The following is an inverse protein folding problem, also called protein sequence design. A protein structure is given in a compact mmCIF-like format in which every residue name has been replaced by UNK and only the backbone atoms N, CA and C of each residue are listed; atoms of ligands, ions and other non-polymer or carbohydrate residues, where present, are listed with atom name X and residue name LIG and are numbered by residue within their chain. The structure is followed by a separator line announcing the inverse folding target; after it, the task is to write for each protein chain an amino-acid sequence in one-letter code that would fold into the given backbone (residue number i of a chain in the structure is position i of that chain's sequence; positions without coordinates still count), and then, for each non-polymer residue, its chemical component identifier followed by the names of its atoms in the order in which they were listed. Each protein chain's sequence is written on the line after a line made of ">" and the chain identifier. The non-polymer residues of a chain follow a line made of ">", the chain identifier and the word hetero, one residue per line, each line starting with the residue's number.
data_IF_902947357693
#
_entry.id   IF_902947357693
#
_cell.length_a   1.000
_cell.length_b   1.000
_cell.length_c   1.000
_cell.angle_alpha   90.00
_cell.angle_beta   90.00
_cell.angle_gamma   90.00
#
_symmetry.space_group_name_H-M   'P 1'
#
loop_
_entity.id
_entity.type
_entity.pdbx_description
1 polymer ?
#
# COMPACT_ATOMS: atom_id res chain seq x y z
N UNK A 1 40.17 -34.38 -54.97
CA UNK A 1 39.66 -33.88 -53.85
C UNK A 1 39.01 -32.25 -53.63
N UNK A 2 37.91 -32.71 -53.23
CA UNK A 2 36.99 -31.18 -52.87
C UNK A 2 36.92 -31.27 -51.45
N UNK A 3 37.39 -30.07 -50.38
CA UNK A 3 37.30 -30.18 -49.60
C UNK A 3 36.19 -28.88 -49.48
N UNK A 4 34.67 -29.45 -48.70
CA UNK A 4 33.63 -28.54 -48.61
C UNK A 4 34.29 -27.85 -47.11
N UNK A 5 34.17 -26.91 -47.03
CA UNK A 5 33.75 -25.59 -46.14
C UNK A 5 32.52 -25.77 -45.33
N UNK A 6 31.92 -25.92 -44.41
CA UNK A 6 30.84 -26.02 -43.67
C UNK A 6 31.02 -24.52 -43.00
N UNK A 7 30.20 -23.61 -43.24
CA UNK A 7 30.44 -22.34 -41.93
C UNK A 7 28.99 -22.67 -41.72
N UNK A 8 29.48 -23.26 -40.19
CA UNK A 8 28.17 -22.80 -38.75
C UNK A 8 27.91 -21.11 -38.67
N UNK A 9 27.00 -20.92 -39.00
CA UNK A 9 26.42 -19.71 -38.43
C UNK A 9 25.75 -19.44 -37.23
N UNK A 10 26.82 -18.63 -36.41
CA UNK A 10 26.20 -18.72 -34.39
C UNK A 10 25.52 -17.52 -34.75
N UNK A 11 24.18 -17.76 -34.18
CA UNK A 11 22.95 -16.98 -34.50
C UNK A 11 22.99 -17.00 -33.23
N UNK A 12 23.97 -15.05 -32.74
CA UNK A 12 23.71 -14.69 -31.27
C UNK A 12 22.41 -13.88 -30.85
N UNK A 13 21.65 -14.76 -29.98
CA UNK A 13 20.72 -14.67 -29.77
C UNK A 13 20.99 -13.16 -28.88
N UNK A 14 20.58 -12.07 -28.93
CA UNK A 14 20.40 -10.86 -28.37
C UNK A 14 19.40 -10.62 -27.00
N UNK A 15 20.04 -11.61 -26.18
CA UNK A 15 19.02 -11.20 -24.96
C UNK A 15 18.38 -9.89 -24.55
N UNK A 16 17.49 -9.55 -24.91
CA UNK A 16 17.18 -7.78 -24.49
C UNK A 16 16.61 -7.74 -23.33
N UNK A 17 17.86 -7.27 -22.64
CA UNK A 17 17.74 -7.06 -21.42
C UNK A 17 16.32 -5.48 -21.21
N UNK A 18 15.01 -6.25 -20.59
CA UNK A 18 13.66 -5.49 -20.42
C UNK A 18 14.10 -3.94 -19.60
N UNK A 19 14.14 -2.76 -20.28
CA UNK A 19 13.83 -2.25 -19.15
C UNK A 19 12.96 -1.80 -18.03
N UNK A 20 13.89 -1.77 -16.61
CA UNK A 20 13.01 -1.70 -15.82
C UNK A 20 11.88 -0.40 -15.37
N UNK A 21 11.85 0.52 -16.56
CA UNK A 21 10.90 1.30 -16.48
C UNK A 21 9.69 1.13 -17.30
N UNK A 22 10.17 0.12 -18.48
CA UNK A 22 8.86 -0.46 -18.92
C UNK A 22 8.02 -1.48 -18.61
N UNK A 23 9.06 -2.00 -17.59
CA UNK A 23 8.64 -3.07 -16.37
C UNK A 23 7.41 -2.73 -15.65
N UNK A 24 7.56 -1.68 -15.28
CA UNK A 24 7.23 -0.89 -14.21
C UNK A 24 5.36 -0.15 -14.49
N UNK A 25 6.22 0.06 -15.73
CA UNK A 25 4.93 0.96 -16.68
C UNK A 25 3.85 -0.15 -17.01
N UNK A 26 3.84 -1.17 -17.47
CA UNK A 26 3.56 -2.79 -18.25
C UNK A 26 2.69 -2.86 -16.56
N UNK A 27 3.32 -3.06 -15.72
CA UNK A 27 2.52 -3.42 -14.56
C UNK A 27 1.65 -2.19 -14.04
N UNK A 28 1.74 -1.37 -14.30
CA UNK A 28 0.55 -0.03 -14.32
C UNK A 28 -0.57 -0.22 -14.73
N UNK A 29 -0.47 -0.39 -15.90
CA UNK A 29 -1.35 -0.11 -16.71
C UNK A 29 -2.37 -1.85 -16.56
N UNK A 30 -1.69 -2.80 -16.52
CA UNK A 30 -2.26 -3.78 -16.33
C UNK A 30 -3.28 -4.17 -15.10
N UNK A 31 -2.61 -3.35 -13.90
CA UNK A 31 -3.42 -3.51 -13.00
C UNK A 31 -4.78 -2.43 -13.07
N UNK A 32 -4.86 -1.46 -13.62
CA UNK A 32 -5.78 -0.54 -14.19
C UNK A 32 -6.72 -1.24 -15.16
N UNK A 33 -6.32 -2.06 -16.11
CA UNK A 33 -7.41 -2.86 -16.94
C UNK A 33 -7.83 -3.64 -15.84
N UNK A 34 -7.43 -4.45 -14.84
CA UNK A 34 -8.06 -5.34 -14.54
C UNK A 34 -9.15 -4.72 -13.15
N UNK A 35 -8.40 -3.84 -13.10
CA UNK A 35 -9.81 -2.71 -12.19
C UNK A 35 -10.94 -2.34 -12.57
N UNK A 36 -10.46 -1.80 -14.17
CA UNK A 36 -11.69 -1.70 -15.21
C UNK A 36 -12.69 -2.94 -15.09
N UNK A 37 -12.31 -3.94 -15.61
CA UNK A 37 -13.05 -4.87 -16.12
C UNK A 37 -13.97 -5.21 -14.03
N UNK A 38 -12.87 -5.26 -13.16
CA UNK A 38 -13.87 -5.77 -11.96
C UNK A 38 -14.71 -4.73 -11.68
N UNK A 39 -14.54 -3.54 -11.70
CA UNK A 39 -15.31 -2.37 -11.89
C UNK A 39 -16.57 -2.68 -12.55
N UNK A 40 -16.37 -2.96 -13.63
CA UNK A 40 -17.68 -2.61 -14.51
C UNK A 40 -18.92 -4.27 -14.32
N UNK A 41 -18.22 -4.77 -13.11
CA UNK A 41 -19.11 -6.01 -12.81
C UNK A 41 -19.78 -5.55 -11.67
N UNK A 42 -19.47 -4.48 -10.68
CA UNK A 42 -19.94 -4.11 -9.68
C UNK A 42 -20.82 -2.83 -10.19
N UNK A 43 -22.25 -2.83 -8.77
CA UNK A 43 -23.17 -1.98 -9.34
C UNK A 43 -22.18 -0.29 -9.05
N UNK A 44 -22.76 0.57 -10.25
CA UNK A 44 -22.00 1.44 -10.05
C UNK A 44 -22.27 2.65 -9.16
N UNK A 45 -23.42 2.76 -9.10
CA UNK A 45 -23.79 3.20 -7.50
C UNK A 45 -23.28 3.08 -6.29
N UNK A 46 -22.74 2.17 -6.12
CA UNK A 46 -21.98 1.36 -4.68
C UNK A 46 -20.76 2.20 -4.68
N UNK A 47 -20.12 1.76 -5.72
CA UNK A 47 -18.74 2.01 -6.54
C UNK A 47 -18.77 3.66 -6.09
N UNK A 48 -19.63 4.47 -6.52
CA UNK A 48 -19.33 6.28 -6.62
C UNK A 48 -20.09 6.12 -5.44
N UNK A 49 -20.97 5.85 -4.44
CA UNK A 49 -21.04 6.26 -3.33
C UNK A 49 -20.36 5.96 -2.40
N UNK A 50 -19.54 4.57 -2.22
CA UNK A 50 -18.03 4.31 -1.34
C UNK A 50 -17.08 5.49 -1.70
N UNK A 51 -16.81 5.59 -3.01
CA UNK A 51 -15.93 6.51 -3.15
C UNK A 51 -15.72 8.08 -2.91
N UNK A 52 -17.15 8.43 -2.84
CA UNK A 52 -17.34 9.71 -2.23
C UNK A 52 -17.08 9.68 -0.69
N UNK A 53 -17.93 8.68 0.23
CA UNK A 53 -17.73 8.26 1.12
C UNK A 53 -16.28 8.57 1.51
N UNK A 54 -15.65 8.03 1.39
CA UNK A 54 -13.97 8.01 1.53
C UNK A 54 -13.27 9.31 1.37
N UNK A 55 -13.36 10.05 0.03
CA UNK A 55 -12.97 11.25 -0.62
C UNK A 55 -13.02 12.14 0.36
N UNK A 56 -14.46 12.32 1.11
CA UNK A 56 -14.60 13.67 1.83
C UNK A 56 -13.87 13.69 2.82
N UNK A 57 -12.81 12.90 3.59
CA UNK A 57 -12.56 13.01 4.46
C UNK A 57 -10.65 13.20 4.24
N UNK A 58 -10.37 13.42 3.09
CA UNK A 58 -9.04 13.30 2.48
C UNK A 58 -8.62 14.78 1.76
N UNK A 59 -7.90 15.79 2.05
CA UNK A 59 -7.62 16.92 1.30
C UNK A 59 -6.94 16.36 0.12
N UNK A 60 -6.08 15.33 0.48
CA UNK A 60 -4.90 14.95 -1.03
C UNK A 60 -6.60 13.90 -1.70
N UNK A 61 -7.32 13.99 -2.33
CA UNK A 61 -8.49 13.15 -3.15
C UNK A 61 -7.38 11.82 -3.43
N UNK A 62 -8.08 10.53 -3.33
CA UNK A 62 -7.82 9.60 -3.70
C UNK A 62 -8.41 9.08 -4.90
N UNK A 63 -8.02 7.95 -5.83
CA UNK A 63 -8.17 7.73 -7.17
C UNK A 63 -9.45 6.63 -6.37
N UNK A 64 -10.55 5.98 -7.40
CA UNK A 64 -11.30 4.84 -7.24
C UNK A 64 -10.34 3.60 -6.55
N UNK A 65 -9.23 3.39 -7.96
CA UNK A 65 -8.82 2.51 -7.91
C UNK A 65 -7.34 2.40 -6.81
N UNK A 66 -7.09 3.55 -6.28
CA UNK A 66 -6.46 2.83 -4.84
C UNK A 66 -7.50 2.72 -3.63
N UNK A 67 -8.68 3.02 -3.30
CA UNK A 67 -9.03 3.12 -2.10
C UNK A 67 -9.80 1.42 -2.70
N UNK A 68 -9.86 1.11 -3.38
CA UNK A 68 -10.43 -0.10 -3.61
C UNK A 68 -9.61 -1.49 -4.12
N UNK A 69 -8.38 -1.11 -4.08
CA UNK A 69 -7.69 -2.24 -4.34
C UNK A 69 -6.72 -2.56 -3.07
N UNK A 70 -6.50 -3.92 -2.97
CA UNK A 70 -5.23 -3.96 -2.51
C UNK A 70 -3.70 -4.67 -2.88
N UNK A 71 -3.07 -3.51 -3.00
CA UNK A 71 -1.35 -3.49 -3.88
C UNK A 71 -0.73 -4.52 -3.31
N UNK A 72 -0.75 -5.28 -2.30
CA UNK A 72 0.12 -6.11 -1.39
C UNK A 72 -0.36 -7.73 -1.36
N UNK A 73 -0.70 -7.77 -2.83
CA UNK A 73 -1.19 -9.12 -3.12
C UNK A 73 0.03 -9.60 -3.72
N UNK A 74 0.79 -10.43 -3.22
CA UNK A 74 1.65 -11.13 -3.74
C UNK A 74 1.86 -12.25 -4.33
N UNK A 75 1.25 -13.14 -3.96
CA UNK A 75 -0.05 -14.48 -4.06
C UNK A 75 -0.64 -14.40 -5.34
N UNK A 76 0.28 -14.69 -6.80
CA UNK A 76 -0.93 -14.94 -7.78
C UNK A 76 -2.12 -16.03 -7.64
N UNK A 77 -2.12 -16.83 -6.88
CA UNK A 77 -3.63 -17.21 -6.79
C UNK A 77 -4.70 -16.31 -5.86
N UNK A 78 -4.03 -15.07 -5.39
CA UNK A 78 -5.10 -14.32 -4.81
C UNK A 78 -5.30 -13.40 -5.59
N UNK A 79 -5.30 -13.43 -6.85
CA UNK A 79 -5.20 -11.93 -7.67
C UNK A 79 -6.45 -11.76 -8.03
N UNK A 80 -7.42 -12.45 -8.14
CA UNK A 80 -8.70 -12.19 -8.34
C UNK A 80 -10.11 -11.92 -6.87
N UNK A 81 -9.24 -11.85 -5.74
CA UNK A 81 -9.82 -10.87 -4.64
C UNK A 81 -8.92 -9.51 -4.42
N UNK A 82 -7.85 -9.26 -5.23
CA UNK A 82 -7.47 -8.05 -5.45
C UNK A 82 -8.49 -6.58 -5.08
N UNK A 83 -9.70 -6.69 -5.46
CA UNK A 83 -10.26 -5.70 -5.36
C UNK A 83 -11.74 -6.12 -4.66
N UNK A 84 -12.06 -5.03 -4.05
CA UNK A 84 -12.95 -5.01 -2.80
C UNK A 84 -13.88 -3.78 -2.41
N UNK A 85 -14.89 -3.81 -2.50
CA UNK A 85 -15.80 -2.75 -1.66
C UNK A 85 -16.34 -3.30 -0.09
N UNK A 86 -16.42 -2.96 0.85
CA UNK A 86 -16.33 -3.24 1.83
C UNK A 86 -18.25 -3.21 2.29
N UNK A 87 -18.60 -4.16 3.42
CA UNK A 87 -19.71 -4.08 3.48
C UNK A 87 -20.51 -2.96 3.89
N UNK A 88 -21.34 -2.13 3.70
CA UNK A 88 -22.03 -0.89 4.07
C UNK A 88 -21.36 -0.69 5.23
N UNK A 89 -21.90 -1.08 6.08
CA UNK A 89 -22.35 -1.98 7.80
C UNK A 89 -20.60 -0.77 8.20
N UNK A 90 -19.20 -1.29 7.55
CA UNK A 90 -18.05 -1.26 8.18
C UNK A 90 -17.49 -0.07 7.39
N UNK A 91 -18.13 0.71 6.38
CA UNK A 91 -17.82 1.97 6.16
C UNK A 91 -17.38 3.47 7.28
N UNK A 92 -18.34 3.53 8.52
CA UNK A 92 -17.81 4.13 9.29
C UNK A 92 -16.48 3.91 10.15
N UNK A 93 -16.09 2.70 10.06
CA UNK A 93 -15.10 2.30 10.87
C UNK A 93 -13.59 2.93 10.45
N UNK A 94 -13.65 3.17 9.11
CA UNK A 94 -12.56 3.46 8.21
C UNK A 94 -11.92 5.24 8.92
N UNK A 95 -12.90 5.96 9.02
CA UNK A 95 -13.03 7.29 9.50
C UNK A 95 -11.98 7.54 10.25
N UNK A 96 -11.64 7.68 11.51
CA UNK A 96 -10.78 7.56 12.49
C UNK A 96 -9.36 7.43 11.19
N UNK A 97 -9.15 6.54 10.75
CA UNK A 97 -7.59 6.34 10.08
C UNK A 97 -7.32 7.24 8.95
N UNK A 98 -8.94 7.37 8.19
CA UNK A 98 -8.97 8.35 7.78
C UNK A 98 -8.59 9.81 7.76
N UNK A 99 -8.86 10.47 9.32
CA UNK A 99 -8.72 11.12 9.05
C UNK A 99 -7.35 11.94 10.30
N UNK A 100 -6.61 10.42 10.65
CA UNK A 100 -5.66 10.41 11.24
C UNK A 100 -4.53 10.70 9.53
N UNK A 101 -4.91 9.98 8.96
CA UNK A 101 -4.33 10.30 7.43
C UNK A 101 -3.83 11.81 6.89
N UNK A 102 -4.94 11.95 6.88
CA UNK A 102 -5.05 13.91 6.58
C UNK A 102 -4.74 14.06 7.63
N UNK A 103 -5.19 14.18 8.58
CA UNK A 103 -3.86 15.55 9.68
C UNK A 103 -2.10 15.20 9.31
N UNK A 104 -1.67 13.76 9.34
CA UNK A 104 -0.17 13.69 8.81
C UNK A 104 -0.11 14.52 7.72
N UNK A 105 -1.05 14.30 6.43
CA UNK A 105 -0.85 15.50 5.26
C UNK A 105 -0.69 16.50 5.72
N UNK A 106 -1.62 17.15 6.45
CA UNK A 106 -1.98 18.46 6.27
C UNK A 106 -0.75 18.92 7.64
N UNK A 107 -0.66 18.48 8.24
CA UNK A 107 0.71 19.08 9.24
C UNK A 107 2.18 18.89 8.87
N UNK A 108 2.05 18.69 7.35
CA UNK A 108 3.71 18.53 6.26
C UNK A 108 4.42 17.53 7.06
N UNK A 109 3.74 16.24 7.62
CA UNK A 109 5.07 14.85 7.66
C UNK A 109 5.25 14.82 6.58
N UNK A 110 4.76 14.29 5.25
CA UNK A 110 5.01 14.32 4.20
C UNK A 110 4.40 15.19 2.67
N UNK A 111 4.28 15.11 2.00
CA UNK A 111 4.16 16.37 0.59
C UNK A 111 3.27 15.25 -0.32
N UNK A 112 3.25 13.83 -0.02
CA UNK A 112 2.41 13.43 -1.29
C UNK A 112 1.98 11.66 -0.47
N UNK A 113 1.39 11.07 -0.94
CA UNK A 113 1.40 9.78 -0.84
C UNK A 113 0.23 9.07 -1.37
N UNK A 114 -0.08 7.79 -1.66
CA UNK A 114 -0.77 6.81 -2.08
C UNK A 114 -1.51 5.83 -1.21
N UNK A 115 -2.82 5.75 -1.53
CA UNK A 115 -3.16 4.52 -0.89
C UNK A 115 -3.04 3.05 -1.40
N UNK A 116 -2.56 2.35 -0.61
CA UNK A 116 -2.10 1.30 -0.89
C UNK A 116 -2.95 -0.28 -0.47
N UNK A 117 -3.72 -0.17 0.70
CA UNK A 117 -4.99 -0.96 1.08
C UNK A 117 -5.45 -0.38 1.91
N UNK A 118 -6.90 -0.99 1.76
CA UNK A 118 -7.96 -0.54 2.79
C UNK A 118 -8.30 -1.74 3.41
N UNK A 119 -9.87 -1.82 2.70
CA UNK A 119 -10.47 -3.17 3.21
C UNK A 119 -10.11 -3.98 2.58
N UNK A 120 -10.05 -5.37 2.91
CA UNK A 120 -9.31 -7.05 2.81
C UNK A 120 -10.63 -8.10 2.88
N UNK A 121 -11.07 -7.99 1.99
CA UNK A 121 -11.81 -9.15 2.66
C UNK A 121 -11.52 -10.73 3.61
N UNK A 122 -11.87 -11.37 3.67
CA UNK A 122 -11.81 -12.44 4.70
C UNK A 122 -11.27 -13.39 3.86
N UNK A 123 -11.82 -14.00 2.95
CA UNK A 123 -11.27 -14.92 1.45
C UNK A 123 -9.54 -14.29 0.85
N UNK A 124 -9.10 -12.85 0.79
CA UNK A 124 -7.98 -12.24 0.78
C UNK A 124 -6.86 -12.72 1.68
N UNK A 125 -7.63 -12.08 3.10
CA UNK A 125 -6.44 -12.47 4.24
C UNK A 125 -6.50 -13.45 4.73
N UNK A 126 -7.08 -14.87 3.80
CA UNK A 126 -7.23 -16.24 4.19
C UNK A 126 -6.00 -16.44 3.35
N UNK A 127 -6.55 -15.75 1.83
CA UNK A 127 -5.19 -16.17 0.78
C UNK A 127 -4.11 -15.48 1.29
N UNK A 128 -3.81 -14.87 1.45
CA UNK A 128 -2.42 -14.18 1.67
C UNK A 128 -1.73 -14.17 3.19
N UNK A 129 -1.88 -15.09 3.47
CA UNK A 129 -1.86 -15.20 5.17
C UNK A 129 -1.83 -14.18 6.11
N UNK A 130 -2.99 -13.55 5.82
CA UNK A 130 -3.08 -12.10 6.98
C UNK A 130 -3.13 -12.25 8.29
N UNK A 131 -2.86 -11.20 9.35
CA UNK A 131 -3.10 -11.79 10.64
C UNK A 131 -4.80 -12.30 10.87
N UNK A 132 -4.94 -12.90 11.90
CA UNK A 132 -6.31 -13.26 12.11
C UNK A 132 -7.11 -12.09 12.55
N UNK A 133 -6.65 -11.24 12.93
CA UNK A 133 -7.27 -10.15 13.82
C UNK A 133 -6.66 -8.45 12.90
N UNK A 134 -6.68 -8.89 11.85
CA UNK A 134 -6.24 -7.91 10.88
C UNK A 134 -7.21 -6.50 10.70
N UNK A 135 -6.86 -5.85 11.05
CA UNK A 135 -7.64 -4.35 10.97
C UNK A 135 -8.27 -3.83 9.79
N UNK A 136 -7.62 -4.81 8.76
CA UNK A 136 -8.28 -4.69 7.23
C UNK A 136 -9.29 -5.29 7.00
N UNK A 137 -9.75 -6.26 7.51
CA UNK A 137 -10.35 -7.44 7.39
C UNK A 137 -12.25 -6.23 7.70
N UNK A 138 -12.07 -5.62 8.93
CA UNK A 138 -13.17 -4.96 9.74
C UNK A 138 -13.31 -3.36 8.74
N UNK A 139 -12.20 -3.43 7.93
CA UNK A 139 -12.34 -1.60 7.62
C UNK A 139 -11.60 -1.07 8.14
N UNK A 140 -10.87 -1.03 9.49
CA UNK A 140 -10.22 -0.10 10.30
C UNK A 140 -8.47 0.35 9.56
N UNK A 141 -8.32 0.17 8.79
CA UNK A 141 -7.30 0.12 8.64
C UNK A 141 -6.22 0.76 7.17
N UNK A 142 -5.71 2.29 7.03
CA UNK A 142 -5.09 2.33 6.07
C UNK A 142 -3.69 1.82 5.56
N UNK A 143 -2.98 1.43 4.49
CA UNK A 143 -1.84 0.88 4.04
C UNK A 143 -1.59 2.07 3.15
N UNK A 144 -0.60 2.76 3.59
CA UNK A 144 -0.36 4.51 2.33
C UNK A 144 1.11 3.92 1.88
N UNK A 145 1.79 4.51 0.86
CA UNK A 145 3.29 5.15 0.06
C UNK A 145 3.18 6.31 0.27
N UNK A 146 4.67 6.79 0.87
CA UNK A 146 4.61 8.14 1.13
C UNK A 146 5.48 8.61 -0.35
N UNK A 147 4.67 9.39 -0.95
CA UNK A 147 5.88 10.07 -2.47
C UNK A 147 6.51 11.27 -2.45
N UNK A 148 7.43 11.01 -1.58
CA UNK A 148 8.25 12.50 -1.76
C UNK A 148 9.58 12.13 -2.65
N UNK A 149 9.80 13.54 -3.14
CA UNK A 149 10.67 13.52 -4.47
C UNK A 149 11.80 13.49 -3.81
N UNK A 150 12.30 13.17 -2.32
CA UNK A 150 13.43 13.14 -1.58
C UNK A 150 13.71 11.93 -1.15
N UNK A 151 13.01 11.28 -2.25
CA UNK A 151 13.08 9.51 -1.86
C UNK A 151 14.08 8.65 -1.42
N UNK A 152 14.99 9.07 -2.91
CA UNK A 152 16.37 8.62 -3.03
C UNK A 152 17.01 8.63 -2.26
N UNK A 153 17.04 9.39 -1.16
CA UNK A 153 18.03 9.77 -0.52
C UNK A 153 17.70 8.97 1.00
N UNK A 154 18.49 7.78 1.48
CA UNK A 154 18.10 6.92 2.65
C UNK A 154 18.08 8.28 4.09
N UNK A 155 18.67 9.05 4.32
CA UNK A 155 18.66 10.00 5.27
C UNK A 155 16.75 10.71 5.13
N UNK A 156 16.68 11.71 4.05
CA UNK A 156 15.24 11.71 4.53
C UNK A 156 14.33 10.53 4.85
N UNK A 157 14.15 9.25 4.40
CA UNK A 157 13.90 8.21 4.92
C UNK A 157 13.52 8.30 6.16
N UNK A 158 14.79 7.89 6.92
CA UNK A 158 15.57 8.33 8.43
C UNK A 158 14.71 9.01 9.11
N UNK A 159 14.58 10.47 8.65
CA UNK A 159 13.46 11.55 9.12
C UNK A 159 12.20 11.67 9.23
N UNK A 160 11.70 10.93 7.44
CA UNK A 160 10.40 10.62 7.74
C UNK A 160 9.97 9.65 9.56
N UNK A 161 10.63 8.63 9.55
CA UNK A 161 10.54 7.59 9.95
C UNK A 161 10.75 8.15 11.53
N UNK A 162 11.37 8.99 11.67
CA UNK A 162 11.77 9.65 12.91
C UNK A 162 10.15 10.72 13.67
N UNK A 163 10.62 11.99 12.36
CA UNK A 163 8.70 12.68 12.49
C UNK A 163 7.72 11.38 13.03
N UNK A 164 7.32 10.37 12.20
CA UNK A 164 6.12 9.84 12.68
C UNK A 164 6.20 8.84 13.94
N UNK A 165 7.61 8.87 14.75
CA UNK A 165 7.70 7.89 15.45
C UNK A 165 7.99 9.22 16.55
N UNK A 166 8.08 10.28 16.62
CA UNK A 166 7.36 11.33 17.54
C UNK A 166 6.59 11.68 17.61
N UNK A 167 5.28 11.70 16.21
CA UNK A 167 3.54 11.93 16.77
C UNK A 167 3.29 11.02 17.04
N UNK A 168 4.04 9.20 16.97
CA UNK A 168 3.29 8.21 17.82
C UNK A 168 3.05 8.37 19.13
N UNK A 169 4.91 8.97 19.37
CA UNK A 169 5.02 8.67 21.05
C UNK A 169 4.24 10.03 21.77
N UNK A 170 4.26 11.02 21.10
CA UNK A 170 3.38 12.23 21.49
C UNK A 170 1.92 12.31 21.51
N UNK A 171 1.27 11.49 20.76
CA UNK A 171 -0.43 11.81 20.37
C UNK A 171 -0.77 10.28 20.33
N UNK A 172 -0.19 9.08 19.83
CA UNK A 172 -0.70 8.14 19.24
C UNK A 172 -1.16 7.11 20.54
N UNK A 173 -1.21 7.07 21.82
CA UNK A 173 -1.86 6.72 22.79
C UNK A 173 -3.22 7.55 23.22
N UNK A 174 -3.39 8.64 22.81
CA UNK A 174 -4.87 9.46 22.83
C UNK A 174 -5.43 9.10 21.74
N UNK A 175 -4.92 8.90 20.06
CA UNK A 175 -5.74 8.69 19.32
C UNK A 175 -5.80 6.70 18.94
N UNK A 176 -5.64 6.00 20.28
CA UNK A 176 -5.43 4.75 19.89
C UNK A 176 -4.48 4.25 18.61
N UNK A 177 -3.38 4.70 18.14
CA UNK A 177 -2.89 4.96 17.24
C UNK A 177 -1.93 3.52 16.74
N UNK A 178 -2.38 2.34 16.01
CA UNK A 178 -1.57 1.57 15.76
C UNK A 178 -0.89 1.92 14.08
N UNK A 179 0.80 1.86 14.73
CA UNK A 179 1.40 2.27 13.43
C UNK A 179 2.57 1.31 12.92
N UNK A 180 2.40 0.81 12.05
CA UNK A 180 3.67 0.09 11.40
C UNK A 180 4.18 0.48 10.43
N UNK A 181 5.63 0.08 10.15
CA UNK A 181 6.91 0.51 9.30
C UNK A 181 7.20 -0.46 8.08
N UNK A 182 6.98 -0.16 7.44
CA UNK A 182 7.74 -1.95 6.62
C UNK A 182 8.38 -1.74 5.85
N UNK A 183 8.97 -0.38 5.89
CA UNK A 183 10.22 0.23 4.94
C UNK A 183 9.38 0.54 3.77
N UNK A 184 10.47 1.18 2.92
CA UNK A 184 10.63 1.84 1.92
C UNK A 184 9.48 2.52 1.52
N UNK A 185 9.34 3.90 2.78
CA UNK A 185 8.26 4.42 2.50
C UNK A 185 6.75 3.67 2.80
N UNK A 186 6.32 2.55 3.28
CA UNK A 186 4.88 2.17 3.28
C UNK A 186 5.53 2.20 4.39
N UNK A 187 3.90 2.47 5.25
CA UNK A 187 3.30 2.50 6.26
C UNK A 187 1.74 1.74 6.71
N UNK A 188 1.10 1.50 7.83
CA UNK A 188 0.08 0.91 8.21
C UNK A 188 -0.56 1.93 9.33
N UNK A 189 -1.53 2.62 9.44
CA UNK A 189 -2.67 3.40 10.72
C UNK A 189 -3.78 2.42 10.77
N UNK A 190 -3.68 2.79 11.85
CA UNK A 190 -5.21 2.39 12.50
C UNK A 190 -5.46 3.03 14.02
N UNK A 191 -6.85 3.30 14.02
CA UNK A 191 -7.25 3.42 15.63
C UNK A 191 -7.68 2.56 16.30
N UNK A 192 -7.59 1.45 16.47
CA UNK A 192 -7.68 -0.42 17.02
C UNK A 192 -6.55 -0.12 18.28
N UNK A 193 -6.26 0.54 18.44
CA UNK A 193 -5.18 0.70 19.72
C UNK A 193 -3.65 1.11 19.44
N UNK A 194 -2.97 1.17 21.00
CA UNK A 194 -1.69 1.87 21.04
C UNK A 194 -0.65 0.76 20.79
N UNK A 195 -0.03 0.95 19.92
CA UNK A 195 1.13 -0.15 19.53
C UNK A 195 1.40 0.25 17.97
N UNK A 196 2.61 -0.46 17.81
CA UNK A 196 3.91 0.01 16.62
C UNK A 196 4.59 -1.82 16.68
N UNK A 197 4.82 -1.81 14.86
CA UNK A 197 5.28 -2.73 14.67
C UNK A 197 6.54 -2.20 13.29
N UNK A 198 7.44 -3.03 13.10
CA UNK A 198 8.31 -2.79 12.04
C UNK A 198 7.94 -3.97 10.90
N UNK A 199 8.85 -4.25 10.18
CA UNK A 199 8.78 -5.17 8.52
C UNK A 199 8.73 -6.31 8.91
N UNK A 200 8.61 -6.73 9.89
CA UNK A 200 8.80 -8.60 10.38
C UNK A 200 7.15 -8.39 11.22
N UNK A 201 6.65 -7.50 11.31
CA UNK A 201 5.33 -7.30 12.23
C UNK A 201 5.39 -7.79 13.29
N UNK A 202 6.51 -7.40 14.01
CA UNK A 202 6.90 -7.79 15.39
C UNK A 202 6.98 -6.43 15.99
N UNK A 203 6.40 -5.84 17.31
CA UNK A 203 6.98 -4.75 17.85
C UNK A 203 7.79 -4.02 18.07
N UNK A 204 9.02 -5.34 18.28
CA UNK A 204 10.27 -5.56 18.74
C UNK A 204 11.16 -4.87 17.75
N UNK A 205 10.83 -4.95 16.56
CA UNK A 205 11.11 -4.31 15.37
C UNK A 205 10.66 -3.04 14.77
N UNK A 206 10.36 -2.36 15.42
CA UNK A 206 9.39 -1.07 15.54
C UNK A 206 10.88 -0.31 15.40
N UNK A 207 10.96 0.52 14.44
CA UNK A 207 11.63 1.78 14.76
C UNK A 207 11.32 2.78 15.89
N UNK A 208 9.88 3.19 16.19
CA UNK A 208 9.45 3.69 17.50
C UNK A 208 9.92 2.97 19.40
N UNK A 209 10.23 1.73 19.02
CA UNK A 209 10.80 1.76 20.48
C UNK A 209 12.75 1.06 20.25
N UNK A 210 13.18 1.44 19.28
CA UNK A 210 14.79 1.13 18.97
C UNK A 210 15.01 3.07 19.93
N UNK A 211 15.89 2.61 20.78
CA UNK A 211 17.02 4.36 21.35
C UNK A 211 17.48 5.06 20.57
N UNK A 212 17.20 4.67 18.94
CA UNK A 212 17.26 6.35 17.94
C UNK A 212 16.84 6.78 17.41
N UNK A 213 15.66 7.15 18.48
CA UNK A 213 14.57 7.81 17.99
C UNK A 213 14.82 9.09 19.00
N UNK A 214 15.48 9.17 20.11
CA UNK A 214 15.80 10.43 20.71
C UNK A 214 16.44 11.38 20.11
#
# INVERSE_FOLDING_TARGET
>A
FIVSLLSTLFIMGCDMKKNPTQDKLGNKNELKEKFNHWKAEQDPKLVDDYFQFIRQYLTQPPTKLEIMTNRNVMVKACESERFAIPPKAYWNNIVGSLKLLDQLYRDAYFERYTITAMYRSPSLNTCVHGAKQSKHVYHYAVDFHVLDPKETHEQDRKLLVKALCQFWLAEGKKLKMGLGMYGNNRFHIDTQGYRTWGKDFKSKSSPCLNASVN
#
